data_IF_973177958998
#
_entry.id   IF_973177958998
#
_cell.length_a   1.000
_cell.length_b   1.000
_cell.length_c   1.000
_cell.angle_alpha   90.00
_cell.angle_beta   90.00
_cell.angle_gamma   90.00
#
_symmetry.space_group_name_H-M   'P 1'
#
loop_
_entity.id
_entity.type
_entity.pdbx_description
1 polymer ?
#
# COMPACT_ATOMS: atom_id res chain seq x y z
N UNK A 1 6.94 -14.17 3.45
CA UNK A 1 6.93 -12.21 3.36
C UNK A 1 8.04 -12.80 1.60
N UNK A 2 7.44 -11.59 0.41
CA UNK A 2 8.03 -10.89 -0.47
C UNK A 2 9.43 -10.72 -0.85
N UNK A 3 9.21 -9.74 0.36
CA UNK A 3 10.30 -9.10 0.46
C UNK A 3 11.95 -9.48 1.22
N UNK A 4 11.46 -10.49 1.77
CA UNK A 4 13.21 -11.33 2.67
C UNK A 4 13.93 -11.36 1.16
N UNK A 5 13.73 -12.18 -0.25
CA UNK A 5 14.02 -12.32 -1.16
C UNK A 5 15.19 -11.41 -1.79
N UNK A 6 14.66 -10.34 -1.57
CA UNK A 6 14.66 -8.95 -2.40
C UNK A 6 16.20 -7.90 -1.69
N UNK A 7 15.97 -8.28 -0.55
CA UNK A 7 16.95 -7.54 0.15
C UNK A 7 18.09 -8.21 1.35
N UNK A 8 19.47 -7.42 1.61
CA UNK A 8 20.31 -7.93 1.99
C UNK A 8 19.90 -7.81 3.38
N UNK A 9 21.28 -8.14 3.95
CA UNK A 9 21.20 -8.42 5.41
C UNK A 9 21.03 -6.88 6.30
N UNK A 10 21.20 -5.69 5.62
CA UNK A 10 21.22 -4.46 6.30
C UNK A 10 20.41 -3.50 5.63
N UNK A 11 19.01 -3.43 4.75
CA UNK A 11 18.24 -2.75 3.66
C UNK A 11 17.54 -1.72 4.05
N UNK A 12 18.16 -0.55 3.53
CA UNK A 12 17.43 0.51 3.66
C UNK A 12 16.42 0.86 3.10
N UNK A 13 15.20 0.54 3.22
CA UNK A 13 14.17 0.77 3.05
C UNK A 13 12.66 1.95 3.25
N UNK A 14 12.22 2.72 2.26
CA UNK A 14 11.53 3.54 1.95
C UNK A 14 9.99 3.33 2.06
N UNK A 15 9.15 3.77 2.85
CA UNK A 15 7.62 3.27 2.27
C UNK A 15 6.89 4.56 2.19
N UNK A 16 6.57 5.02 0.64
CA UNK A 16 5.85 5.81 0.25
C UNK A 16 4.66 6.37 0.53
N UNK A 17 4.60 7.17 1.13
CA UNK A 17 2.99 7.19 1.36
C UNK A 17 2.31 6.19 3.09
N UNK A 18 3.09 5.83 3.52
CA UNK A 18 3.30 4.94 4.90
C UNK A 18 1.40 5.21 5.47
N UNK A 19 0.99 6.54 5.87
CA UNK A 19 0.09 6.26 5.99
C UNK A 19 0.30 5.96 7.90
N UNK A 20 -0.02 5.27 8.86
CA UNK A 20 -0.15 5.12 10.56
C UNK A 20 0.90 4.01 10.31
N UNK A 21 1.72 3.84 9.44
CA UNK A 21 2.75 2.62 9.49
C UNK A 21 2.77 1.74 9.74
N UNK A 22 1.31 1.06 9.45
CA UNK A 22 1.41 -0.23 9.44
C UNK A 22 1.95 -1.48 9.11
N UNK A 23 1.88 -0.64 7.36
CA UNK A 23 2.69 -1.91 6.49
C UNK A 23 4.32 -1.70 7.08
N UNK A 24 4.49 -0.57 7.20
CA UNK A 24 5.96 -0.02 7.94
C UNK A 24 6.60 -1.46 8.90
N UNK A 25 5.82 -1.05 9.89
CA UNK A 25 5.98 -1.85 11.21
C UNK A 25 5.90 -3.07 11.02
N UNK A 26 4.86 -4.13 10.12
CA UNK A 26 4.93 -5.35 9.79
C UNK A 26 6.21 -5.64 9.07
N UNK A 27 6.83 -4.96 8.04
CA UNK A 27 7.52 -5.49 7.08
C UNK A 27 9.01 -5.11 8.22
N UNK A 28 9.46 -4.13 9.22
CA UNK A 28 10.38 -3.91 10.33
C UNK A 28 10.49 -5.50 11.04
N UNK A 29 9.37 -5.66 12.06
CA UNK A 29 9.29 -6.77 12.10
C UNK A 29 9.42 -8.02 11.83
N UNK A 30 8.87 -8.55 10.46
CA UNK A 30 9.24 -9.63 9.78
C UNK A 30 10.79 -9.61 9.47
N UNK A 31 11.16 -8.65 8.51
CA UNK A 31 12.97 -8.65 8.25
C UNK A 31 13.86 -8.70 10.05
N UNK A 32 13.07 -8.29 10.76
CA UNK A 32 13.87 -8.47 11.95
C UNK A 32 13.77 -10.22 12.91
N UNK A 33 12.40 -10.46 12.80
CA UNK A 33 12.24 -11.80 12.98
C UNK A 33 13.31 -12.58 11.96
N UNK A 34 13.68 -12.59 10.99
CA UNK A 34 14.35 -13.53 9.89
C UNK A 34 16.09 -13.21 10.10
N UNK A 35 16.26 -12.22 11.29
CA UNK A 35 18.08 -11.94 11.36
C UNK A 35 17.92 -10.84 10.27
N UNK A 36 17.28 -10.21 9.89
CA UNK A 36 18.43 -8.79 9.18
C UNK A 36 18.09 -7.41 10.31
N UNK A 37 18.74 -6.57 9.87
CA UNK A 37 19.09 -5.20 10.40
C UNK A 37 18.80 -4.13 9.38
N UNK A 38 17.26 -4.03 9.61
CA UNK A 38 16.56 -2.92 8.31
C UNK A 38 16.75 -1.35 9.02
N UNK A 39 16.85 -0.49 7.94
CA UNK A 39 16.88 0.56 8.18
C UNK A 39 16.03 1.13 7.82
N UNK A 40 14.61 1.83 7.87
CA UNK A 40 12.95 1.87 7.52
C UNK A 40 12.70 3.17 7.99
N UNK A 41 12.39 3.91 6.65
CA UNK A 41 11.87 5.40 6.93
C UNK A 41 10.57 5.56 6.03
N UNK A 42 9.28 6.05 6.33
CA UNK A 42 8.31 6.58 5.68
C UNK A 42 7.86 7.65 6.04
N UNK A 43 7.15 8.17 4.50
CA UNK A 43 6.76 9.30 4.69
C UNK A 43 4.70 9.61 4.67
N UNK A 44 4.58 10.73 5.08
CA UNK A 44 3.10 11.29 4.81
C UNK A 44 2.91 12.28 4.63
N UNK A 45 1.98 13.21 4.22
CA UNK A 45 1.61 14.53 4.22
C UNK A 45 0.71 14.79 5.72
N UNK A 46 0.18 14.08 6.53
CA UNK A 46 -0.42 14.26 7.48
C UNK A 46 0.33 13.74 8.83
N UNK A 47 1.17 15.26 9.44
CA UNK A 47 1.71 15.04 10.88
C UNK A 47 0.96 14.31 11.60
N UNK A 48 -0.29 14.33 11.81
CA UNK A 48 -1.24 13.66 12.90
C UNK A 48 -1.78 12.24 12.47
N UNK A 49 -1.53 11.53 11.07
CA UNK A 49 -0.91 10.74 11.07
C UNK A 49 0.28 9.81 11.11
N UNK A 50 0.98 10.49 11.10
CA UNK A 50 2.65 10.21 11.27
C UNK A 50 3.24 10.01 12.72
N UNK A 51 2.13 10.81 13.46
CA UNK A 51 2.40 10.83 15.29
C UNK A 51 1.63 9.55 15.41
N UNK A 52 0.66 8.89 14.76
CA UNK A 52 0.24 7.23 15.63
C UNK A 52 1.42 6.61 14.81
N UNK A 53 1.72 6.67 13.74
CA UNK A 53 2.63 5.59 13.01
C UNK A 53 4.08 5.49 13.73
N UNK A 54 4.71 6.79 14.12
CA UNK A 54 6.12 6.85 15.14
C UNK A 54 5.61 6.06 16.51
N UNK A 55 3.85 6.49 17.50
CA UNK A 55 3.77 5.71 18.70
C UNK A 55 3.67 3.88 18.00
N UNK A 56 3.46 3.48 16.70
CA UNK A 56 3.25 2.07 16.46
C UNK A 56 4.84 1.61 16.22
N UNK A 57 5.86 1.99 15.88
CA UNK A 57 7.08 1.62 15.66
C UNK A 57 8.20 3.10 16.32
N UNK A 58 8.87 3.13 16.96
CA UNK A 58 9.93 3.89 18.00
C UNK A 58 11.37 3.87 16.86
N UNK A 59 11.36 2.44 16.17
CA UNK A 59 12.66 2.46 15.53
C UNK A 59 12.53 2.90 14.18
N UNK A 60 11.20 3.42 13.41
CA UNK A 60 11.23 3.54 12.08
C UNK A 60 10.97 5.37 12.17
N UNK A 61 12.11 5.80 11.02
CA UNK A 61 12.16 6.82 10.79
C UNK A 61 11.12 7.94 10.27
N UNK A 62 10.02 8.76 10.65
CA UNK A 62 9.03 9.41 9.54
C UNK A 62 9.06 11.27 9.22
N UNK A 63 8.46 11.42 8.39
CA UNK A 63 9.34 12.93 7.45
C UNK A 63 7.99 13.02 6.85
N UNK A 64 7.21 14.13 7.55
CA UNK A 64 6.35 15.09 6.63
C UNK A 64 6.65 15.30 5.52
N UNK A 65 6.53 14.61 4.44
CA UNK A 65 6.94 14.90 3.36
C UNK A 65 6.03 14.53 1.75
N UNK A 66 5.93 14.68 0.40
CA UNK A 66 5.12 14.20 -0.55
C UNK A 66 6.23 13.57 -1.47
N UNK A 67 5.31 12.31 -1.65
CA UNK A 67 5.98 11.43 -2.64
C UNK A 67 6.61 11.67 -3.67
N UNK A 68 6.29 12.80 -4.03
CA UNK A 68 6.55 13.82 -5.51
C UNK A 68 8.26 14.58 -4.70
N UNK A 69 8.67 14.86 -3.49
CA UNK A 69 9.86 15.46 -2.99
C UNK A 69 10.20 14.90 -1.80
N UNK A 70 10.68 13.61 -1.94
CA UNK A 70 11.12 12.76 -0.71
C UNK A 70 12.54 13.27 -0.08
N UNK A 71 12.48 13.37 1.31
CA UNK A 71 13.74 14.31 2.42
C UNK A 71 15.04 13.34 2.29
N UNK A 72 14.97 12.30 0.82
CA UNK A 72 16.16 11.37 1.06
C UNK A 72 16.83 11.69 -0.36
N UNK A 73 18.67 10.82 0.34
CA UNK A 73 19.52 11.51 -0.95
C UNK A 73 19.12 10.50 -2.10
N UNK A 74 19.76 10.67 -3.08
CA UNK A 74 20.27 9.81 -4.53
C UNK A 74 20.80 8.81 -4.02
N UNK A 75 20.15 7.55 -4.85
CA UNK A 75 20.26 5.98 -4.70
C UNK A 75 20.61 5.58 -3.00
N UNK A 76 19.60 6.00 -2.23
CA UNK A 76 19.69 5.48 -0.67
C UNK A 76 19.24 4.73 -0.48
N UNK A 77 18.28 3.67 -0.96
CA UNK A 77 17.30 2.96 -0.44
C UNK A 77 17.86 1.64 -1.72
N UNK A 78 17.67 0.99 -0.74
CA UNK A 78 17.62 -0.99 -1.25
C UNK A 78 16.14 -1.15 -1.91
N UNK A 79 14.75 -0.93 -1.14
CA UNK A 79 13.59 -0.95 -1.40
C UNK A 79 12.76 0.01 -1.66
N UNK A 80 11.87 0.33 -2.50
CA UNK A 80 10.77 1.20 -1.59
C UNK A 80 9.23 0.68 -1.83
N UNK A 81 8.97 0.89 -1.32
CA UNK A 81 7.16 0.35 -1.03
C UNK A 81 6.07 1.23 -1.42
N UNK A 82 4.94 1.19 -2.18
CA UNK A 82 4.17 2.30 -2.39
C UNK A 82 3.17 2.04 -2.33
N UNK A 83 1.66 1.91 -1.25
CA UNK A 83 0.95 0.76 -1.05
C UNK A 83 0.16 1.57 -1.18
N UNK A 84 -0.71 2.18 -1.96
CA UNK A 84 -1.98 2.72 -2.24
C UNK A 84 -1.39 4.71 -1.97
N UNK A 85 -0.41 5.17 -2.17
CA UNK A 85 -0.23 6.44 -2.34
C UNK A 85 -0.01 6.86 -3.53
N UNK A 86 0.37 8.45 -4.33
CA UNK A 86 0.74 8.50 -5.24
C UNK A 86 1.88 8.22 -6.25
N UNK A 87 2.02 7.40 -7.49
CA UNK A 87 3.02 7.27 -8.27
C UNK A 87 4.15 7.88 -8.32
N UNK A 88 4.81 8.27 -7.70
CA UNK A 88 5.98 9.59 -8.00
C UNK A 88 7.11 9.05 -8.77
N UNK A 89 6.79 8.20 -9.58
CA UNK A 89 7.51 6.86 -10.09
C UNK A 89 9.67 7.84 -10.77
N UNK A 90 9.57 9.13 -10.90
CA UNK A 90 11.00 9.80 -11.66
C UNK A 90 11.44 9.59 -9.54
N UNK A 91 10.74 10.14 -9.02
CA UNK A 91 11.22 10.50 -7.36
C UNK A 91 11.58 9.28 -6.87
N UNK A 92 10.79 8.20 -6.89
CA UNK A 92 11.11 6.79 -6.79
C UNK A 92 12.45 6.07 -7.73
N UNK A 93 12.55 6.87 -8.61
CA UNK A 93 14.14 6.28 -9.63
C UNK A 93 15.51 7.13 -8.85
N UNK A 94 14.81 8.14 -8.51
CA UNK A 94 16.02 9.14 -8.35
C UNK A 94 16.61 8.26 -6.78
N UNK A 95 15.49 7.83 -5.79
CA UNK A 95 16.00 7.13 -4.41
C UNK A 95 16.48 5.86 -4.19
N UNK A 96 15.64 5.03 -5.38
CA UNK A 96 16.50 3.62 -5.64
C UNK A 96 17.82 3.61 -6.02
N UNK A 97 18.49 2.54 -5.37
CA UNK A 97 20.20 2.00 -5.77
C UNK A 97 19.59 1.57 -7.23
N UNK A 98 20.77 1.37 -8.01
CA UNK A 98 20.34 0.92 -8.97
C UNK A 98 20.78 -0.75 -8.49
N UNK A 99 19.28 -1.67 -9.60
CA UNK A 99 19.60 -2.55 -8.71
C UNK A 99 18.34 -2.93 -7.61
N UNK A 100 17.68 -1.82 -6.95
CA UNK A 100 17.33 -1.96 -6.33
C UNK A 100 15.79 -1.80 -6.32
N UNK A 101 14.69 -2.61 -5.52
CA UNK A 101 13.36 -3.14 -6.03
C UNK A 101 12.54 -2.05 -5.17
N UNK A 102 11.68 -2.05 -6.32
CA UNK A 102 9.88 -0.84 -6.48
C UNK A 102 9.05 -1.99 -5.84
N UNK A 103 8.25 -1.68 -5.35
CA UNK A 103 7.13 -2.38 -4.76
C UNK A 103 5.79 -1.34 -5.14
N UNK A 104 4.94 -1.88 -5.96
CA UNK A 104 3.74 -1.26 -6.05
C UNK A 104 2.65 -1.72 -5.82
N UNK A 105 1.82 -1.58 -4.78
CA UNK A 105 0.40 -2.46 -4.16
C UNK A 105 -0.56 -1.60 -4.67
N UNK A 106 -1.56 -2.18 -5.84
CA UNK A 106 -2.42 -1.83 -6.42
C UNK A 106 -4.18 -2.90 -6.22
N UNK A 107 -4.96 -2.44 -6.27
CA UNK A 107 -6.39 -3.38 -5.94
C UNK A 107 -5.87 -4.03 -7.12
N UNK A 108 -6.82 -5.60 -7.11
CA UNK A 108 -6.72 -6.62 -8.41
C UNK A 108 -7.96 -5.96 -8.89
N UNK A 109 -8.64 -7.04 -10.08
CA UNK A 109 -10.06 -7.01 -10.58
C UNK A 109 -11.36 -6.44 -9.81
N UNK A 110 -10.97 -7.83 -8.74
CA UNK A 110 -11.97 -7.96 -8.04
C UNK A 110 -11.89 -7.41 -6.44
N UNK A 111 -11.22 -6.29 -6.44
CA UNK A 111 -11.15 -6.54 -4.66
C UNK A 111 -11.83 -5.42 -4.57
N UNK A 112 -12.96 -6.22 -3.25
CA UNK A 112 -14.04 -5.58 -2.54
C UNK A 112 -14.98 -5.56 -3.17
N UNK A 113 -15.46 -6.59 -4.34
CA UNK A 113 -16.12 -6.63 -5.00
C UNK A 113 -17.28 -6.71 -4.68
N UNK A 114 -17.70 -7.53 -4.20
CA UNK A 114 -18.80 -7.41 -2.55
C UNK A 114 -19.61 -5.99 -2.49
N UNK A 115 -19.06 -5.43 -1.81
CA UNK A 115 -19.16 -4.08 -1.07
C UNK A 115 -19.30 -3.23 -2.64
N UNK A 116 -18.35 -3.49 -3.92
CA UNK A 116 -19.47 -2.73 -4.85
C UNK A 116 -20.26 -3.13 -5.30
N UNK A 117 -21.03 -4.30 -5.21
CA UNK A 117 -22.52 -5.15 -5.81
C UNK A 117 -23.12 -4.01 -5.01
N UNK A 118 -23.17 -4.19 -3.62
CA UNK A 118 -24.35 -3.73 -2.76
C UNK A 118 -24.44 -1.98 -3.14
N UNK A 119 -22.73 -0.89 -3.90
CA UNK A 119 -22.81 0.31 -3.38
C UNK A 119 -23.27 0.41 -5.40
N UNK A 120 -23.37 -0.16 -5.88
CA UNK A 120 -23.31 -0.10 -7.54
C UNK A 120 -24.44 -0.88 -8.45
N UNK A 121 -25.80 -0.29 -9.07
CA UNK A 121 -26.39 -1.15 -9.84
C UNK A 121 -25.80 -2.15 -10.90
N UNK A 122 -25.04 -1.34 -11.56
CA UNK A 122 -23.79 -2.24 -12.54
C UNK A 122 -22.13 -2.02 -12.20
N UNK A 123 -21.68 -2.86 -11.44
CA UNK A 123 -20.38 -2.72 -10.83
C UNK A 123 -19.51 -2.93 -11.94
N UNK A 124 -18.24 -2.56 -12.14
CA UNK A 124 -17.91 -3.64 -13.01
C UNK A 124 -16.10 -3.36 -11.92
N UNK A 125 -15.61 -4.40 -12.77
CA UNK A 125 -14.04 -4.99 -12.23
C UNK A 125 -13.23 -3.73 -12.33
N UNK A 126 -11.94 -3.55 -11.48
CA UNK A 126 -10.84 -2.93 -11.65
C UNK A 126 -10.41 -3.10 -12.49
N UNK A 127 -9.93 -2.15 -13.81
CA UNK A 127 -9.06 -2.55 -14.83
C UNK A 127 -7.45 -2.55 -14.33
N UNK A 128 -6.95 -4.16 -14.46
CA UNK A 128 -5.80 -4.66 -14.33
C UNK A 128 -4.49 -4.12 -15.30
N UNK A 129 -3.51 -3.47 -15.06
CA UNK A 129 -2.71 -2.78 -16.03
C UNK A 129 -1.50 -3.09 -15.77
N UNK A 130 -0.51 -3.62 -16.68
CA UNK A 130 0.70 -3.94 -16.76
C UNK A 130 1.73 -3.07 -17.23
N UNK A 131 1.93 -1.22 -16.42
CA UNK A 131 2.68 -0.73 -17.31
C UNK A 131 3.77 -0.40 -17.14
N UNK A 132 5.26 -0.41 -18.72
CA UNK A 132 6.19 -0.29 -18.30
C UNK A 132 6.85 1.00 -17.20
N UNK A 133 7.61 1.46 -16.62
CA UNK A 133 8.22 2.62 -16.12
C UNK A 133 9.73 2.17 -17.22
N UNK A 134 9.91 4.00 -17.57
CA UNK A 134 11.51 3.93 -17.65
C UNK A 134 12.39 4.02 -16.39
N UNK A 135 13.37 3.21 -17.07
CA UNK A 135 14.64 2.77 -15.81
C UNK A 135 13.95 1.55 -14.76
N UNK A 136 13.00 1.10 -15.27
CA UNK A 136 12.52 -0.18 -14.37
C UNK A 136 12.40 -1.00 -15.23
N UNK A 137 12.46 -2.32 -14.37
CA UNK A 137 12.32 -3.99 -15.30
C UNK A 137 11.25 -4.28 -14.44
N UNK A 138 9.91 -4.91 -14.91
CA UNK A 138 9.60 -5.96 -14.17
C UNK A 138 10.23 -7.36 -13.76
N UNK A 139 10.44 -7.72 -12.54
CA UNK A 139 10.44 -8.86 -12.42
C UNK A 139 9.27 -9.82 -11.80
N UNK A 140 7.99 -9.59 -11.33
CA UNK A 140 6.99 -10.21 -10.90
C UNK A 140 5.79 -9.32 -10.88
N UNK A 141 4.44 -9.96 -11.04
CA UNK A 141 3.41 -9.62 -10.60
C UNK A 141 2.71 -10.23 -9.76
N UNK A 142 2.77 -10.36 -8.10
CA UNK A 142 2.60 -11.41 -7.15
C UNK A 142 0.42 -10.97 -6.87
N UNK A 143 -0.26 -11.64 -6.99
CA UNK A 143 -1.74 -11.60 -6.43
C UNK A 143 -1.73 -12.37 -4.83
N UNK A 144 -2.19 -11.29 -4.42
CA UNK A 144 -2.60 -11.90 -3.11
C UNK A 144 -4.15 -11.30 -2.56
N UNK A 145 -4.70 -12.67 -2.19
CA UNK A 145 -6.35 -12.11 -2.15
C UNK A 145 -6.53 -13.45 -0.83
N UNK A 146 -7.38 -12.57 0.02
CA UNK A 146 -8.11 -13.27 1.57
C UNK A 146 -9.16 -12.77 1.61
N UNK A 147 -9.95 -13.99 2.74
CA UNK A 147 -11.22 -12.72 2.97
C UNK A 147 -11.14 -12.37 3.69
N UNK A 148 -12.09 -10.82 3.77
CA UNK A 148 -12.39 -9.94 4.55
C UNK A 148 -13.33 -9.86 4.80
N UNK A 149 -13.93 -10.74 5.88
CA UNK A 149 -15.38 -10.47 7.03
C UNK A 149 -15.41 -9.31 7.69
N UNK A 150 -16.69 -8.36 7.69
CA UNK A 150 -17.35 -7.69 8.30
C UNK A 150 -18.36 -7.74 8.71
N UNK A 151 -18.40 -8.30 10.17
CA UNK A 151 -19.09 -8.85 11.26
C UNK A 151 -20.11 -7.65 11.73
N UNK A 152 -20.00 -6.48 11.96
CA UNK A 152 -20.92 -5.86 11.93
C UNK A 152 -21.13 -4.24 11.13
N UNK A 153 -21.86 -3.27 10.90
CA UNK A 153 -22.11 -2.73 10.34
C UNK A 153 -21.35 -1.49 10.37
N UNK A 154 -20.75 -1.09 11.96
CA UNK A 154 -19.23 -0.56 11.96
C UNK A 154 -18.04 -0.77 11.18
N UNK A 155 -17.62 -1.87 10.95
CA UNK A 155 -16.60 -2.69 10.45
C UNK A 155 -17.04 -2.07 8.52
N UNK A 156 -18.45 -1.98 7.98
CA UNK A 156 -18.41 -1.82 7.09
C UNK A 156 -18.62 -0.33 6.45
N UNK A 157 -19.02 0.14 7.50
CA UNK A 157 -19.07 2.01 7.55
C UNK A 157 -17.35 2.09 7.18
N UNK A 158 -16.31 1.92 8.19
CA UNK A 158 -15.28 2.09 8.29
C UNK A 158 -14.59 2.19 7.12
N UNK A 159 -14.64 0.70 6.45
CA UNK A 159 -14.35 0.33 5.24
C UNK A 159 -14.48 0.90 4.26
N UNK A 160 -15.73 1.11 4.26
CA UNK A 160 -16.48 2.51 2.61
C UNK A 160 -15.34 3.65 2.81
N UNK A 161 -15.98 3.89 3.94
CA UNK A 161 -14.96 5.29 4.30
C UNK A 161 -13.71 5.47 4.39
N UNK A 162 -12.83 4.25 3.88
CA UNK A 162 -11.34 4.37 3.99
C UNK A 162 -11.17 3.91 1.81
N UNK A 163 -12.41 3.91 1.28
CA UNK A 163 -12.60 3.58 -0.17
C UNK A 163 -12.76 4.71 -0.58
N UNK A 164 -12.04 5.20 -1.62
CA UNK A 164 -12.48 6.22 -2.91
C UNK A 164 -14.50 6.13 -2.77
N UNK A 165 -14.82 5.23 -2.86
CA UNK A 165 -16.35 5.08 -3.37
C UNK A 165 -17.09 5.86 -2.40
N UNK A 166 -16.11 6.04 -1.39
CA UNK A 166 -17.60 7.43 -0.49
C UNK A 166 -17.95 8.49 -0.64
N UNK A 167 -17.01 8.61 -1.62
CA UNK A 167 -17.27 9.95 -2.68
C UNK A 167 -17.52 10.04 -4.23
N UNK A 168 -18.39 8.76 -4.52
CA UNK A 168 -18.82 8.49 -6.20
C UNK A 168 -20.28 7.74 -5.78
N UNK A 169 -20.59 7.23 -3.97
CA UNK A 169 -21.37 6.28 -4.64
C UNK A 169 -22.56 7.22 -4.44
N UNK A 170 -24.32 6.51 -5.33
CA UNK A 170 -25.22 7.13 -5.45
C UNK A 170 -26.22 6.72 -4.25
N UNK A 171 -26.80 7.89 -3.61
CA UNK A 171 -27.58 7.69 -2.10
C UNK A 171 -28.05 6.21 -1.96
N UNK A 172 -29.05 6.17 -2.67
CA UNK A 172 -29.36 4.88 -2.93
C UNK A 172 -28.47 3.57 -2.32
N UNK A 173 -26.71 3.59 -3.07
CA UNK A 173 -26.20 2.59 -3.00
C UNK A 173 -25.45 2.48 -1.38
N UNK A 174 -25.65 4.00 -0.70
CA UNK A 174 -25.16 3.97 0.72
C UNK A 174 -26.43 3.57 1.24
N UNK A 175 -27.50 3.28 1.32
CA UNK A 175 -28.49 3.16 2.08
C UNK A 175 -28.85 1.63 2.21
N UNK A 176 -28.04 1.13 0.80
CA UNK A 176 -28.34 -0.02 0.73
C UNK A 176 -27.19 -0.78 1.61
N UNK A 177 -25.51 -0.05 1.69
CA UNK A 177 -24.90 -0.58 2.80
C UNK A 177 -25.23 -0.18 4.15
N UNK A 178 -25.88 1.10 4.54
CA UNK A 178 -26.20 0.95 5.96
C UNK A 178 -27.20 -0.07 6.44
N UNK A 179 -28.27 -0.52 5.52
CA UNK A 179 -29.12 -1.75 5.71
C UNK A 179 -28.48 -2.96 5.77
N UNK A 180 -27.35 -3.34 6.06
CA UNK A 180 -26.67 -4.72 5.85
C UNK A 180 -25.98 -4.80 7.65
N UNK A 181 -26.34 -6.04 8.00
CA UNK A 181 -25.60 -6.45 9.41
C UNK A 181 -23.94 -6.83 9.51
N UNK A 182 -23.85 -7.79 8.21
CA UNK A 182 -22.33 -7.68 7.96
C UNK A 182 -22.58 -8.02 6.50
N UNK A 183 -21.18 -8.32 5.97
CA UNK A 183 -20.60 -8.21 4.79
C UNK A 183 -19.34 -9.54 4.92
N UNK A 184 -19.37 -10.40 3.73
CA UNK A 184 -18.10 -11.28 3.76
C UNK A 184 -17.42 -10.63 1.69
N UNK A 185 -16.54 -10.17 2.58
CA UNK A 185 -15.62 -9.40 1.23
C UNK A 185 -14.49 -10.30 1.05
N UNK A 186 -13.86 -9.69 -0.18
CA UNK A 186 -12.71 -10.32 -0.71
C UNK A 186 -11.51 -9.18 -0.80
N UNK A 187 -10.81 -9.33 -0.22
CA UNK A 187 -9.55 -8.03 -0.44
C UNK A 187 -8.77 -8.81 -1.50
N UNK A 188 -8.60 -8.36 -2.36
CA UNK A 188 -7.57 -8.65 -3.79
C UNK A 188 -6.40 -7.46 -4.29
N UNK A 189 -5.41 -7.67 -4.36
CA UNK A 189 -4.71 -6.78 -4.62
C UNK A 189 -3.21 -7.55 -5.60
N UNK A 190 -2.84 -6.83 -6.45
CA UNK A 190 -1.66 -7.45 -7.15
C UNK A 190 -0.27 -6.56 -6.46
N UNK A 191 0.71 -7.19 -6.02
CA UNK A 191 2.24 -6.45 -5.95
C UNK A 191 2.71 -6.71 -7.21
N UNK A 192 3.16 -5.65 -7.57
CA UNK A 192 4.39 -5.44 -8.72
C UNK A 192 5.47 -5.42 -8.58
N UNK A 193 6.55 -6.00 -8.98
CA UNK A 193 7.91 -5.79 -8.45
C UNK A 193 8.40 -5.11 -10.06
N UNK A 194 9.34 -4.18 -9.50
CA UNK A 194 10.00 -3.93 -10.14
C UNK A 194 11.81 -3.90 -10.20
N UNK A 195 12.72 -3.72 -10.63
CA UNK A 195 14.00 -3.46 -10.37
C UNK A 195 14.60 -2.04 -10.95
N UNK A 196 14.90 -1.06 -10.45
CA UNK A 196 15.96 -0.17 -10.94
C UNK A 196 17.12 -1.08 -11.96
N UNK A 197 16.91 -0.20 -12.93
CA UNK A 197 18.04 -0.98 -14.32
C UNK A 197 19.26 -0.46 -14.02
#
# INVERSE_FOLDING_TARGET
SRILPLVGEHPVILDAGCGEGYYTAGIRAALTAAGKTPAIAGNALSNSILRLAAQRDKQVEFAVASCYHLPFADEAADLLLDCFSPLAIDEFRRVLKPGGHFLYVVPGAYHLWELKQVLYDAPYPNEEKETPYEGFAYEAIVPVDFPLPLDCQEDIQALFRMTPYCWKTPKAGVERMEALENLDCQASFRIHIFKKL
#
